data_IF_926926166720
#
_entry.id   IF_926926166720
#
_cell.length_a   1.000
_cell.length_b   1.000
_cell.length_c   1.000
_cell.angle_alpha   90.00
_cell.angle_beta   90.00
_cell.angle_gamma   90.00
#
_symmetry.space_group_name_H-M   'P 1'
#
loop_
_entity.id
_entity.type
_entity.pdbx_description
1 polymer ?
#
# COMPACT_ATOMS: atom_id res chain seq x y z
N UNK A 1 6.70 -17.15 -21.62
CA UNK A 1 5.40 -16.23 -20.21
C UNK A 1 6.31 -16.36 -19.14
N UNK A 2 6.58 -14.54 -18.76
CA UNK A 2 7.07 -14.22 -17.42
C UNK A 2 6.18 -13.88 -16.57
N UNK A 3 6.14 -13.70 -15.11
CA UNK A 3 5.30 -13.39 -14.48
C UNK A 3 6.19 -12.30 -13.35
N UNK A 4 5.60 -11.51 -12.44
CA UNK A 4 6.76 -11.05 -11.86
C UNK A 4 5.83 -10.15 -10.92
N UNK A 5 6.17 -10.66 -9.24
CA UNK A 5 5.10 -9.50 -8.51
C UNK A 5 5.87 -9.69 -7.10
N UNK A 6 5.45 -8.73 -6.53
CA UNK A 6 5.78 -8.57 -4.97
C UNK A 6 5.05 -9.26 -3.78
N UNK A 7 4.12 -10.20 -4.43
CA UNK A 7 3.41 -11.48 -3.58
C UNK A 7 3.30 -12.04 -4.65
N UNK A 8 2.62 -13.82 -3.73
CA UNK A 8 2.27 -14.84 -4.76
C UNK A 8 1.68 -15.31 -3.63
N UNK A 9 0.41 -15.42 -3.28
CA UNK A 9 -0.69 -15.91 -2.61
C UNK A 9 -1.31 -17.49 -3.15
N UNK A 10 -1.44 -18.29 -2.22
CA UNK A 10 -1.99 -19.79 -3.17
C UNK A 10 -3.31 -19.34 -4.20
N UNK A 11 -4.05 -18.02 -4.23
CA UNK A 11 -5.24 -18.14 -5.32
C UNK A 11 -4.54 -17.98 -6.71
N UNK A 12 -3.76 -17.01 -6.51
CA UNK A 12 -2.77 -16.86 -7.97
C UNK A 12 -2.36 -18.08 -8.45
N UNK A 13 -1.72 -18.80 -8.02
CA UNK A 13 -0.80 -20.56 -7.95
C UNK A 13 -1.45 -20.74 -9.50
N UNK A 14 -2.86 -21.27 -9.04
CA UNK A 14 -3.99 -22.34 -9.57
C UNK A 14 -3.65 -21.32 -11.13
N UNK A 15 -4.37 -19.97 -11.15
CA UNK A 15 -4.27 -19.24 -12.38
C UNK A 15 -3.03 -19.23 -13.17
N UNK A 16 -2.08 -19.06 -12.17
CA UNK A 16 -0.61 -18.86 -13.02
C UNK A 16 -0.10 -20.04 -14.41
N UNK A 17 -0.86 -21.57 -13.45
CA UNK A 17 -0.58 -22.84 -14.13
C UNK A 17 -1.39 -22.63 -15.10
N UNK A 18 -2.55 -21.69 -15.70
CA UNK A 18 -3.27 -21.71 -16.54
C UNK A 18 -2.56 -21.51 -18.17
N UNK A 19 -1.78 -20.24 -17.57
CA UNK A 19 -1.24 -19.38 -18.76
C UNK A 19 0.38 -19.90 -18.68
N UNK A 20 1.36 -20.30 -17.77
CA UNK A 20 2.51 -20.71 -17.75
C UNK A 20 2.71 -22.11 -18.62
N UNK A 21 4.22 -22.00 -18.59
CA UNK A 21 4.64 -23.27 -19.22
C UNK A 21 4.47 -24.06 -18.13
N UNK A 22 4.14 -25.60 -18.74
CA UNK A 22 4.11 -26.37 -17.71
C UNK A 22 5.42 -26.56 -16.66
N UNK A 23 6.36 -26.32 -16.94
CA UNK A 23 7.63 -26.26 -15.86
C UNK A 23 7.97 -25.13 -15.91
N UNK A 24 7.31 -23.98 -15.20
CA UNK A 24 7.91 -22.76 -14.74
C UNK A 24 9.17 -22.28 -13.99
N UNK A 25 10.05 -21.85 -13.73
CA UNK A 25 11.06 -21.37 -12.80
C UNK A 25 10.46 -20.49 -12.15
N UNK A 26 10.51 -20.98 -11.18
CA UNK A 26 10.42 -19.86 -9.63
C UNK A 26 11.15 -19.43 -9.60
N UNK A 27 11.23 -18.01 -9.13
CA UNK A 27 12.44 -17.39 -7.93
C UNK A 27 12.12 -16.27 -7.57
N UNK A 28 12.68 -16.87 -6.23
CA UNK A 28 11.89 -16.03 -5.16
C UNK A 28 13.18 -14.94 -4.21
N UNK A 29 13.32 -13.77 -4.33
CA UNK A 29 13.71 -12.99 -3.37
C UNK A 29 13.62 -12.37 -1.94
N UNK A 30 14.60 -12.53 -1.20
CA UNK A 30 13.44 -12.53 0.61
C UNK A 30 13.15 -13.68 0.93
N UNK A 31 11.99 -13.83 1.32
CA UNK A 31 11.29 -14.12 2.49
C UNK A 31 10.30 -14.84 1.40
N UNK A 32 9.73 -16.69 1.74
CA UNK A 32 9.08 -16.91 0.50
C UNK A 32 7.37 -16.23 1.51
N UNK A 33 7.08 -16.03 2.53
CA UNK A 33 6.69 -15.59 3.43
C UNK A 33 5.90 -13.98 2.85
N UNK A 34 5.04 -13.72 3.14
CA UNK A 34 4.34 -11.92 3.18
C UNK A 34 5.34 -11.22 3.81
N UNK A 35 6.56 -11.06 3.30
CA UNK A 35 7.48 -10.07 4.17
C UNK A 35 6.80 -7.96 3.17
N UNK A 36 7.13 -7.45 4.11
CA UNK A 36 7.35 -6.11 4.22
C UNK A 36 8.53 -5.79 3.01
N UNK A 37 8.95 -4.66 3.02
CA UNK A 37 10.64 -3.97 2.89
C UNK A 37 10.93 -3.82 4.30
N UNK A 38 12.19 -4.69 4.50
CA UNK A 38 12.92 -4.03 5.92
C UNK A 38 13.21 -2.41 6.29
N UNK A 39 13.30 -1.92 4.87
CA UNK A 39 13.78 -0.28 4.96
C UNK A 39 12.56 0.80 5.55
N UNK A 40 11.35 -0.32 5.55
CA UNK A 40 10.26 1.23 5.56
C UNK A 40 9.65 0.75 6.81
N UNK A 41 9.97 1.47 7.63
CA UNK A 41 9.55 2.29 8.77
C UNK A 41 7.94 1.85 8.97
N UNK A 42 7.35 1.01 9.86
CA UNK A 42 5.80 0.72 9.83
C UNK A 42 5.28 1.37 11.12
N UNK A 43 4.30 1.92 11.16
CA UNK A 43 3.53 2.64 12.08
C UNK A 43 1.92 2.05 12.17
N UNK A 44 1.45 1.37 13.29
CA UNK A 44 -0.18 0.81 13.08
C UNK A 44 -0.68 1.98 14.03
N UNK A 45 -1.55 2.77 14.03
CA UNK A 45 -2.74 3.56 14.71
C UNK A 45 -3.59 2.71 14.88
N UNK A 46 -3.93 2.56 16.32
CA UNK A 46 -5.88 2.07 16.23
C UNK A 46 -6.94 3.24 16.52
N UNK A 47 -7.57 3.83 16.17
CA UNK A 47 -7.75 5.16 16.13
C UNK A 47 -9.41 4.78 16.16
N UNK A 48 -10.61 5.88 16.80
CA UNK A 48 -11.96 5.95 16.53
C UNK A 48 -12.14 6.49 14.78
N UNK A 49 -13.02 6.08 14.36
CA UNK A 49 -13.38 6.31 12.84
C UNK A 49 -13.29 7.95 12.76
N UNK A 50 -13.91 8.55 13.27
CA UNK A 50 -14.16 9.91 13.30
C UNK A 50 -12.75 10.99 14.24
N UNK A 51 -11.75 10.47 14.18
CA UNK A 51 -10.51 11.21 14.31
C UNK A 51 -9.37 10.61 13.33
N UNK A 52 -9.69 9.77 12.11
CA UNK A 52 -9.04 9.96 11.14
C UNK A 52 -8.49 11.22 10.46
N UNK A 53 -9.61 11.76 10.37
CA UNK A 53 -9.10 13.13 9.62
C UNK A 53 -8.35 14.32 10.18
N UNK A 54 -8.69 14.10 11.21
CA UNK A 54 -7.71 15.16 12.17
C UNK A 54 -6.42 14.79 12.44
N UNK A 55 -6.67 13.71 12.29
CA UNK A 55 -4.98 12.89 12.84
C UNK A 55 -3.93 12.74 11.61
N UNK A 56 -4.71 12.35 9.98
CA UNK A 56 -4.29 12.66 8.87
C UNK A 56 -3.28 14.39 8.34
N UNK A 57 -4.14 15.45 9.37
CA UNK A 57 -3.58 16.57 9.30
C UNK A 57 -2.31 16.55 10.58
N UNK A 58 -2.62 16.06 11.04
CA UNK A 58 -1.46 16.05 12.21
C UNK A 58 -0.16 15.73 11.76
N UNK A 59 -0.24 14.53 11.14
CA UNK A 59 0.71 13.34 10.47
C UNK A 59 1.26 14.32 9.41
N UNK A 60 0.56 15.40 8.43
CA UNK A 60 1.02 16.12 7.15
C UNK A 60 1.78 16.84 7.72
N UNK A 61 1.44 17.84 9.01
CA UNK A 61 1.97 19.01 9.90
C UNK A 61 3.50 18.28 11.06
N UNK A 62 3.24 16.96 10.78
CA UNK A 62 4.42 16.61 11.33
C UNK A 62 5.69 15.82 10.41
N UNK A 63 5.29 15.65 9.10
CA UNK A 63 6.21 14.79 8.14
C UNK A 63 6.06 15.62 6.83
N UNK A 64 5.39 16.72 6.62
CA UNK A 64 5.44 17.45 5.30
C UNK A 64 4.92 18.73 5.32
N UNK A 65 5.37 19.34 6.34
CA UNK A 65 5.25 20.30 6.76
C UNK A 65 6.55 21.60 5.83
N UNK A 66 7.30 21.16 5.23
CA UNK A 66 8.27 21.78 4.70
C UNK A 66 7.99 21.32 3.13
N UNK A 67 7.43 20.66 2.57
CA UNK A 67 6.46 20.60 1.16
C UNK A 67 7.64 19.88 0.20
N UNK A 68 9.12 19.39 0.92
CA UNK A 68 10.17 18.84 0.18
C UNK A 68 9.87 17.54 0.05
N UNK A 69 8.78 16.57 0.45
CA UNK A 69 9.05 14.98 0.38
C UNK A 69 7.69 14.74 -0.47
N UNK A 70 7.57 13.88 -1.12
CA UNK A 70 5.87 13.32 -1.73
C UNK A 70 5.36 12.53 -0.61
N UNK A 71 4.43 12.46 -0.57
CA UNK A 71 3.46 12.02 0.07
C UNK A 71 2.16 11.16 -0.82
N UNK A 72 1.75 9.71 -0.15
CA UNK A 72 0.64 8.61 -1.17
C UNK A 72 -0.11 8.41 -0.01
N UNK A 73 -1.43 9.11 0.05
CA UNK A 73 -2.69 8.77 1.09
C UNK A 73 -3.68 7.86 0.05
N UNK A 74 -3.77 6.44 0.85
CA UNK A 74 -4.36 5.81 0.12
C UNK A 74 -5.87 5.59 1.55
N UNK A 75 -6.99 5.66 0.71
CA UNK A 75 -8.60 5.42 0.62
C UNK A 75 -8.81 4.55 0.11
N UNK A 76 -9.90 3.67 1.15
CA UNK A 76 -10.78 2.66 0.48
C UNK A 76 -11.26 2.85 -0.84
N UNK A 77 -12.33 3.86 -0.89
CA UNK A 77 -13.33 3.83 -1.51
C UNK A 77 -13.13 5.51 -2.69
N UNK A 78 -13.15 5.17 -3.94
CA UNK A 78 -13.20 6.36 -5.13
C UNK A 78 -14.19 7.78 -4.43
N UNK A 79 -15.01 7.45 -3.98
CA UNK A 79 -16.16 8.48 -3.45
C UNK A 79 -14.61 9.66 -1.96
N UNK A 80 -14.31 8.55 -1.07
CA UNK A 80 -13.49 8.81 0.18
C UNK A 80 -12.51 9.69 -0.66
N UNK A 81 -11.74 9.65 -1.68
CA UNK A 81 -10.72 9.85 -2.16
C UNK A 81 -10.49 11.40 -2.63
N UNK A 82 -11.94 11.82 -3.22
CA UNK A 82 -12.77 13.19 -3.32
C UNK A 82 -12.85 13.86 -2.40
N UNK A 83 -13.64 13.30 -0.94
CA UNK A 83 -13.74 13.51 -0.19
C UNK A 83 -12.44 14.05 1.10
N UNK A 84 -11.37 13.81 0.76
CA UNK A 84 -10.31 13.60 1.32
C UNK A 84 -10.01 14.86 0.55
N UNK A 85 -9.91 14.60 -0.76
CA UNK A 85 -8.94 15.95 -0.94
C UNK A 85 -9.46 17.07 -1.08
N UNK A 86 -10.75 17.35 -0.90
CA UNK A 86 -11.69 18.73 -1.19
C UNK A 86 -11.43 19.00 0.21
N UNK A 87 -11.32 18.32 1.54
CA UNK A 87 -10.59 18.50 2.69
C UNK A 87 -9.36 19.01 3.04
N UNK A 88 -8.51 18.55 2.76
CA UNK A 88 -7.37 19.02 2.90
C UNK A 88 -6.95 20.25 1.92
N UNK A 89 -7.64 20.60 0.70
CA UNK A 89 -7.44 21.72 -0.41
C UNK A 89 -8.21 22.93 0.61
N UNK A 90 -9.11 22.72 2.06
CA UNK A 90 -9.92 23.85 2.04
C UNK A 90 -8.86 24.51 3.59
N UNK A 91 -8.15 23.63 3.51
CA UNK A 91 -7.03 24.15 4.45
C UNK A 91 -6.03 24.99 4.22
#
# INVERSE_FOLDING_TARGET
MVMFSATWPFAVHQLAQEFMDPNPIKVVVGSEDLAANHDVMQIVEVLDDRARDSRLVALLDKYHRAQSNRVLVFVLYKKEAGRVEAMLNKR
#
